data_IF_155138708818
#
_entry.id   IF_155138708818
#
_cell.length_a   1.000
_cell.length_b   1.000
_cell.length_c   1.000
_cell.angle_alpha   90.00
_cell.angle_beta   90.00
_cell.angle_gamma   90.00
#
_symmetry.space_group_name_H-M   'P 1'
#
loop_
_entity.id
_entity.type
_entity.pdbx_description
1 polymer ?
#
# COMPACT_ATOMS: atom_id res chain seq x y z
N UNK A 1 4.96 -19.14 0.64
CA UNK A 1 5.19 -17.85 0.69
C UNK A 1 3.35 -17.47 0.72
N UNK A 2 3.07 -17.13 1.72
CA UNK A 2 1.90 -17.03 2.35
C UNK A 2 1.41 -15.70 1.32
N UNK A 3 0.39 -15.75 0.99
CA UNK A 3 -0.61 -14.64 0.18
C UNK A 3 -1.66 -13.63 1.28
N UNK A 4 -1.21 -12.56 1.26
CA UNK A 4 -1.57 -11.63 2.04
C UNK A 4 -3.37 -11.99 2.08
N UNK A 5 -3.63 -12.11 3.09
CA UNK A 5 -5.10 -13.01 3.00
C UNK A 5 -5.94 -11.16 3.00
N UNK A 6 -7.25 -11.75 2.28
CA UNK A 6 -8.17 -9.76 2.81
C UNK A 6 -7.56 -9.67 3.50
N UNK A 7 -8.25 -10.42 4.90
CA UNK A 7 -7.75 -10.01 6.32
C UNK A 7 -6.81 -9.83 6.74
N UNK A 8 -5.19 -9.82 6.27
CA UNK A 8 -4.03 -9.41 6.26
C UNK A 8 -4.59 -7.96 5.88
N UNK A 9 -5.03 -7.59 4.98
CA UNK A 9 -5.33 -6.02 4.04
C UNK A 9 -6.06 -5.45 5.41
N UNK A 10 -7.32 -5.94 5.83
CA UNK A 10 -8.03 -5.08 6.66
C UNK A 10 -7.07 -4.75 7.69
N UNK A 11 -6.53 -5.94 8.70
CA UNK A 11 -5.31 -5.48 9.68
C UNK A 11 -4.45 -4.69 9.15
N UNK A 12 -4.05 -4.40 8.51
CA UNK A 12 -2.72 -3.61 8.05
C UNK A 12 -3.13 -1.70 7.77
N UNK A 13 -5.08 -1.80 7.19
CA UNK A 13 -5.23 -0.76 6.98
C UNK A 13 -5.48 0.08 8.11
N UNK A 14 -6.10 -0.80 9.39
CA UNK A 14 -6.07 -0.38 10.62
C UNK A 14 -5.20 0.30 11.43
N UNK A 15 -4.00 -0.87 11.14
CA UNK A 15 -2.99 -0.28 11.63
C UNK A 15 -2.11 1.12 11.05
N UNK A 16 -2.45 1.35 9.45
CA UNK A 16 -2.15 2.39 8.98
C UNK A 16 -2.96 3.50 10.02
N UNK A 17 -4.37 3.71 9.84
CA UNK A 17 -5.23 4.44 10.69
C UNK A 17 -4.97 4.84 12.20
N UNK A 18 -4.53 3.66 12.70
CA UNK A 18 -4.25 3.92 14.27
C UNK A 18 -2.90 4.47 14.10
N UNK A 19 -1.69 4.62 13.58
CA UNK A 19 -0.38 4.88 13.31
C UNK A 19 -0.74 6.30 12.75
N UNK A 20 -1.76 7.30 11.81
CA UNK A 20 -2.47 8.58 11.42
C UNK A 20 -2.85 9.15 12.70
N UNK A 21 -4.27 8.28 13.68
CA UNK A 21 -4.39 9.13 14.88
C UNK A 21 -3.47 9.33 15.74
N UNK A 22 -2.66 8.72 16.25
CA UNK A 22 -1.10 8.46 16.90
C UNK A 22 -0.31 10.39 16.29
N UNK A 23 -0.03 10.48 14.85
CA UNK A 23 0.45 11.45 14.70
C UNK A 23 0.23 12.37 14.72
N UNK A 24 -1.30 12.41 14.30
CA UNK A 24 -1.80 13.94 14.16
C UNK A 24 -2.17 14.32 15.59
N UNK A 25 -1.80 13.06 17.28
CA UNK A 25 -2.37 13.88 18.34
C UNK A 25 -0.74 14.33 19.03
N UNK A 26 0.22 13.52 18.47
CA UNK A 26 2.06 13.61 18.99
C UNK A 26 2.38 14.85 17.86
N UNK A 27 2.09 15.11 17.05
CA UNK A 27 2.66 16.12 15.81
C UNK A 27 1.76 17.20 15.37
N UNK A 28 0.47 17.28 15.35
CA UNK A 28 -0.58 18.02 14.62
C UNK A 28 -1.07 17.70 13.34
N UNK A 29 -2.21 18.29 13.03
CA UNK A 29 -2.53 17.26 12.02
C UNK A 29 -1.93 18.02 10.29
N UNK A 30 -1.03 18.78 10.49
CA UNK A 30 -0.56 19.69 9.49
C UNK A 30 1.15 19.22 9.34
N UNK A 31 1.54 18.18 10.54
CA UNK A 31 3.16 18.22 10.53
C UNK A 31 3.70 17.01 9.43
N UNK A 32 4.76 17.25 8.86
CA UNK A 32 5.22 16.55 7.93
C UNK A 32 5.19 14.80 7.99
N UNK A 33 5.01 14.24 9.32
CA UNK A 33 5.12 12.92 9.21
C UNK A 33 3.59 12.53 9.54
N UNK A 34 2.89 13.33 9.73
CA UNK A 34 1.19 13.16 9.70
C UNK A 34 0.92 13.32 8.30
N UNK A 35 1.55 13.80 7.84
CA UNK A 35 1.16 14.14 6.05
C UNK A 35 1.97 12.60 5.47
N UNK A 36 3.05 12.40 5.56
CA UNK A 36 3.24 10.93 4.85
C UNK A 36 2.61 9.64 5.66
N UNK A 37 2.38 9.34 6.55
CA UNK A 37 1.27 8.68 7.30
C UNK A 37 -0.01 8.76 6.60
N UNK A 38 -0.98 9.49 6.25
CA UNK A 38 -2.07 10.41 5.65
C UNK A 38 -2.00 9.54 3.61
N UNK A 39 -0.62 10.28 3.48
CA UNK A 39 -0.84 9.64 2.13
C UNK A 39 -0.31 8.03 2.01
N UNK A 40 0.55 7.39 3.02
CA UNK A 40 0.48 5.97 2.99
C UNK A 40 -0.86 5.34 3.20
N UNK A 41 -1.37 5.79 4.37
CA UNK A 41 -3.08 5.08 4.15
C UNK A 41 -4.05 5.03 3.28
N UNK A 42 -3.73 6.41 2.57
CA UNK A 42 -4.80 6.39 1.10
C UNK A 42 -4.12 5.62 0.18
N UNK A 43 -3.09 5.35 0.17
CA UNK A 43 -2.48 4.16 -1.03
C UNK A 43 -3.03 2.76 -0.33
N UNK A 44 -2.61 2.07 0.66
CA UNK A 44 -3.11 0.73 1.03
C UNK A 44 -4.61 0.82 0.82
N UNK A 45 -5.44 1.88 1.38
CA UNK A 45 -6.88 1.98 0.85
C UNK A 45 -7.25 1.61 -0.56
N UNK A 46 -6.37 1.73 -1.65
CA UNK A 46 -6.39 1.51 -2.98
C UNK A 46 -5.95 0.18 -2.90
N UNK A 47 -4.96 -0.13 -2.38
CA UNK A 47 -4.43 -1.72 -2.49
C UNK A 47 -5.69 -2.51 -2.37
N UNK A 48 -6.54 -2.41 -1.06
CA UNK A 48 -7.11 -3.33 -0.66
C UNK A 48 -8.46 -3.45 -1.55
N UNK A 49 -8.68 -2.16 -1.68
CA UNK A 49 -9.87 -2.05 -2.72
C UNK A 49 -9.45 -2.98 -4.41
N UNK A 50 -8.13 -2.65 -4.75
CA UNK A 50 -8.28 -3.77 -5.69
C UNK A 50 -7.86 -5.01 -5.51
N UNK A 51 -7.43 -5.34 -4.27
CA UNK A 51 -7.46 -6.81 -4.17
C UNK A 51 -8.72 -7.69 -4.18
N UNK A 52 -9.77 -6.67 -3.57
CA UNK A 52 -11.10 -7.28 -3.40
C UNK A 52 -11.84 -7.50 -4.66
N UNK A 53 -11.43 -6.76 -6.04
CA UNK A 53 -12.40 -7.01 -7.21
C UNK A 53 -12.15 -7.89 -8.09
N UNK A 54 -11.12 -9.17 -7.25
CA UNK A 54 -11.43 -10.80 -8.06
C UNK A 54 -9.97 -11.17 -8.68
N UNK A 55 -9.71 -12.36 -8.52
CA UNK A 55 -8.33 -13.37 -9.03
C UNK A 55 -7.88 -12.44 -10.28
N UNK A 56 -6.02 -12.55 -9.87
CA UNK A 56 -5.36 -12.10 -10.82
C UNK A 56 -5.29 -13.21 -11.24
N UNK A 57 -4.90 -12.66 -13.27
CA UNK A 57 -4.08 -13.81 -14.05
C UNK A 57 -2.77 -14.03 -13.66
N UNK A 58 -2.04 -15.21 -14.63
CA UNK A 58 -0.78 -15.44 -14.06
C UNK A 58 0.30 -14.52 -14.42
N UNK A 59 0.28 -13.60 -15.68
CA UNK A 59 1.22 -12.59 -15.90
C UNK A 59 1.40 -11.90 -14.45
N UNK A 60 0.31 -11.69 -13.87
CA UNK A 60 -0.10 -10.43 -13.21
C UNK A 60 0.78 -10.55 -11.64
N UNK A 61 1.04 -11.90 -11.56
CA UNK A 61 1.77 -12.79 -10.38
C UNK A 61 3.07 -12.22 -10.02
N UNK A 62 3.91 -11.85 -10.61
CA UNK A 62 5.04 -11.09 -10.55
C UNK A 62 4.79 -9.68 -10.12
N UNK A 63 3.66 -8.91 -10.69
CA UNK A 63 3.31 -8.03 -10.24
C UNK A 63 3.02 -7.67 -8.54
N UNK A 64 1.91 -8.43 -8.76
CA UNK A 64 1.21 -8.85 -7.49
C UNK A 64 2.17 -9.15 -6.29
N UNK A 65 2.99 -10.05 -6.81
CA UNK A 65 4.21 -10.66 -5.59
C UNK A 65 5.20 -9.26 -5.33
N UNK A 66 5.54 -8.60 -6.05
CA UNK A 66 6.39 -7.25 -5.44
C UNK A 66 5.83 -6.16 -4.80
N UNK A 67 4.05 -6.03 -5.56
CA UNK A 67 3.68 -5.24 -4.31
C UNK A 67 3.53 -6.08 -2.72
N UNK A 68 2.74 -7.28 -3.08
CA UNK A 68 3.16 -8.08 -1.53
C UNK A 68 4.51 -7.74 -0.57
N UNK A 69 5.66 -7.67 -1.44
CA UNK A 69 7.02 -7.23 -0.65
C UNK A 69 6.94 -5.92 -0.64
N UNK A 70 6.59 -4.70 -1.32
CA UNK A 70 6.50 -4.02 -0.56
C UNK A 70 5.21 -3.48 0.55
N UNK A 71 4.31 -3.93 0.45
CA UNK A 71 3.42 -3.83 1.54
C UNK A 71 3.79 -4.86 2.82
N UNK A 72 4.58 -5.83 2.80
CA UNK A 72 4.65 -5.76 3.53
C UNK A 72 6.29 -5.51 4.42
N UNK A 73 6.97 -5.11 3.76
CA UNK A 73 8.16 -4.36 4.57
C UNK A 73 7.49 -2.68 4.92
N UNK A 74 5.99 -2.41 3.94
CA UNK A 74 5.65 -1.41 4.90
C UNK A 74 5.13 -1.66 5.89
N UNK A 75 4.15 -2.78 6.16
CA UNK A 75 3.58 -3.33 7.70
C UNK A 75 4.54 -2.78 8.85
N UNK A 76 5.85 -3.51 8.57
CA UNK A 76 6.91 -3.48 9.83
C UNK A 76 6.82 -2.22 10.56
N UNK A 77 7.27 -1.53 9.27
CA UNK A 77 7.66 0.64 9.28
C UNK A 77 6.54 1.01 10.03
N UNK A 78 5.44 0.53 9.82
CA UNK A 78 4.05 1.08 10.55
C UNK A 78 3.56 0.58 12.15
N UNK A 79 4.49 -0.67 12.25
CA UNK A 79 4.02 -1.04 13.50
C UNK A 79 5.29 -0.32 14.59
N UNK A 80 6.50 -0.52 14.34
CA UNK A 80 7.33 0.50 14.64
C UNK A 80 6.91 2.18 15.30
N UNK A 81 6.30 2.28 14.10
CA UNK A 81 5.64 3.51 13.99
C UNK A 81 4.61 3.95 14.89
N UNK A 82 3.43 3.22 15.08
CA UNK A 82 2.52 3.35 15.97
C UNK A 82 3.10 2.61 17.56
N UNK A 83 3.79 2.00 17.99
CA UNK A 83 4.69 1.74 18.90
C UNK A 83 5.28 3.11 19.53
N UNK A 84 5.86 3.81 18.57
CA UNK A 84 6.01 5.13 18.86
C UNK A 84 5.76 6.16 19.23
N UNK A 85 4.26 6.30 18.78
CA UNK A 85 3.60 7.32 18.75
C UNK A 85 2.90 7.06 20.25
N UNK A 86 2.36 6.08 20.70
CA UNK A 86 1.80 5.11 21.93
C UNK A 86 2.58 5.77 22.64
N UNK A 87 3.65 5.39 22.69
CA UNK A 87 4.51 5.18 23.85
C UNK A 87 5.17 7.33 24.12
N UNK A 88 4.67 7.55 22.84
CA UNK A 88 4.79 9.31 22.92
C UNK A 88 3.73 10.16 23.56
N UNK A 89 2.54 9.47 22.78
CA UNK A 89 1.28 9.92 23.20
C UNK A 89 0.71 9.73 24.69
N UNK A 90 1.19 8.29 25.30
CA UNK A 90 1.35 8.45 27.22
C UNK A 90 1.86 9.32 27.76
N UNK A 91 3.44 9.57 27.24
CA UNK A 91 3.86 10.50 27.53
C UNK A 91 3.51 12.17 28.19
N UNK A 92 3.16 12.66 27.25
CA UNK A 92 2.62 13.70 27.09
C UNK A 92 1.63 14.43 27.98
N UNK A 93 1.17 13.73 28.63
CA UNK A 93 0.04 14.30 29.43
C UNK A 93 1.07 14.56 31.04
N UNK A 94 2.51 13.79 31.37
CA UNK A 94 3.37 14.21 32.27
C UNK A 94 4.61 15.62 31.61
N UNK A 95 4.36 16.33 32.63
CA UNK A 95 5.27 17.76 32.37
C UNK A 95 6.19 17.21 32.17
N UNK A 96 6.80 18.11 30.83
CA UNK A 96 8.19 18.30 30.18
C UNK A 96 9.11 17.59 30.53
N UNK A 97 9.51 16.45 29.53
CA UNK A 97 10.22 16.00 28.80
C UNK A 97 10.30 14.82 27.64
N UNK A 98 10.85 14.85 26.42
CA UNK A 98 11.68 15.95 25.98
C UNK A 98 11.35 15.80 24.48
N UNK A 99 11.19 16.97 23.62
CA UNK A 99 11.47 16.69 21.92
C UNK A 99 12.62 15.82 21.75
N UNK A 100 13.21 16.18 22.74
CA UNK A 100 15.01 15.39 21.89
C UNK A 100 15.05 13.57 22.14
N UNK A 101 13.73 12.86 22.83
CA UNK A 101 13.56 11.90 22.88
C UNK A 101 12.56 11.26 21.76
N UNK A 102 11.81 11.98 20.90
CA UNK A 102 11.16 12.10 19.77
C UNK A 102 12.11 12.45 18.50
N UNK A 103 13.46 12.56 18.64
CA UNK A 103 14.04 13.23 17.59
C UNK A 103 14.36 12.02 17.38
N UNK A 104 14.93 10.72 18.17
CA UNK A 104 15.17 9.84 18.19
C UNK A 104 14.91 8.60 18.95
N UNK A 105 14.18 7.62 17.83
CA UNK A 105 13.37 6.56 18.09
C UNK A 105 14.56 5.52 18.48
N UNK A 106 14.54 4.58 19.42
CA UNK A 106 14.88 3.18 19.46
C UNK A 106 13.85 2.05 18.85
N UNK A 107 14.31 1.66 18.40
CA UNK A 107 13.87 0.23 17.10
C UNK A 107 14.05 -1.18 18.03
N UNK A 108 12.92 -1.97 17.92
CA UNK A 108 12.95 -3.64 18.49
C UNK A 108 14.27 -4.16 18.22
N UNK A 109 15.31 -4.01 17.19
CA UNK A 109 16.29 -4.17 17.41
C UNK A 109 17.72 -3.32 18.23
N UNK A 110 17.54 -2.42 18.73
CA UNK A 110 18.31 -1.51 18.97
C UNK A 110 18.65 -0.61 18.56
N UNK A 111 18.53 -0.39 17.49
CA UNK A 111 18.92 0.54 16.93
C UNK A 111 18.47 1.87 16.97
N UNK A 112 19.10 3.35 16.99
CA UNK A 112 18.53 4.45 17.06
C UNK A 112 18.63 4.99 15.44
N UNK A 113 16.91 4.98 15.12
CA UNK A 113 16.86 5.86 14.07
C UNK A 113 16.33 7.44 14.38
N UNK A 114 16.31 8.41 13.69
CA UNK A 114 16.39 9.49 13.15
C UNK A 114 14.92 9.50 12.86
N UNK A 115 13.39 10.24 13.43
CA UNK A 115 12.26 10.63 12.62
C UNK A 115 12.53 10.93 11.55
N UNK A 116 13.27 11.83 10.64
CA UNK A 116 13.45 11.82 9.46
C UNK A 116 13.96 10.99 8.38
N UNK A 117 14.70 9.44 8.96
CA UNK A 117 14.56 8.70 8.36
C UNK A 117 13.80 8.12 8.18
N UNK A 118 12.43 7.31 8.98
CA UNK A 118 11.51 6.82 9.41
C UNK A 118 10.42 7.89 8.46
N UNK A 119 10.32 8.74 8.57
CA UNK A 119 9.33 9.76 8.01
C UNK A 119 10.10 9.64 5.62
N UNK A 120 11.11 9.68 6.03
CA UNK A 120 11.68 8.71 4.00
C UNK A 120 11.31 7.92 3.95
N UNK A 121 11.43 6.71 5.03
CA UNK A 121 11.20 5.23 5.03
C UNK A 121 9.42 5.65 4.15
N UNK A 122 8.96 5.51 5.38
CA UNK A 122 7.38 6.13 5.23
C UNK A 122 6.74 6.50 3.18
N UNK A 123 7.63 7.35 3.15
CA UNK A 123 7.71 8.07 1.97
C UNK A 123 8.13 7.05 0.65
N UNK A 124 8.89 6.61 0.81
CA UNK A 124 9.64 5.40 0.01
C UNK A 124 8.48 4.14 -0.51
N UNK A 125 8.25 3.56 0.95
CA UNK A 125 7.34 2.68 0.92
C UNK A 125 5.84 3.04 0.29
N UNK A 126 5.32 4.57 0.26
CA UNK A 126 4.22 4.92 -0.08
C UNK A 126 4.35 4.90 -1.89
N UNK A 127 5.64 5.76 -2.51
CA UNK A 127 5.71 5.52 -3.63
C UNK A 127 5.99 4.25 -4.16
N UNK A 128 6.47 3.75 -3.71
CA UNK A 128 7.04 2.09 -4.06
C UNK A 128 6.04 1.05 -4.00
N UNK A 129 4.72 1.12 -3.29
CA UNK A 129 3.55 0.10 -3.16
C UNK A 129 2.67 0.95 -4.16
N UNK A 130 2.85 2.07 -4.35
CA UNK A 130 2.10 3.23 -5.11
C UNK A 130 2.49 3.07 -6.95
N UNK A 131 3.45 3.10 -6.91
CA UNK A 131 4.06 2.42 -8.51
C UNK A 131 3.77 1.18 -8.92
N UNK A 132 3.76 -0.12 -7.84
CA UNK A 132 3.47 -1.30 -8.26
C UNK A 132 2.41 -2.09 -8.38
N UNK A 133 1.14 -0.70 -7.26
CA UNK A 133 -0.44 -1.08 -7.53
C UNK A 133 -0.85 -0.53 -9.27
N UNK A 134 -0.07 0.39 -9.67
CA UNK A 134 -0.08 1.25 -10.82
C UNK A 134 0.15 0.28 -12.15
N UNK A 135 1.29 -0.42 -11.86
CA UNK A 135 1.67 -1.63 -13.28
C UNK A 135 0.97 -2.88 -12.97
N UNK A 136 0.42 -3.30 -11.53
CA UNK A 136 -0.43 -4.11 -11.29
C UNK A 136 -1.59 -4.08 -12.46
N UNK A 137 -2.22 -3.02 -12.01
CA UNK A 137 -3.62 -2.54 -12.67
C UNK A 137 -3.46 -2.07 -14.38
N UNK A 138 -2.39 -1.60 -14.66
CA UNK A 138 -2.11 -1.18 -16.07
C UNK A 138 -1.99 -3.14 -16.76
N UNK A 139 -1.51 -3.51 -15.90
CA UNK A 139 -1.21 -5.04 -16.63
C UNK A 139 -2.79 -5.47 -16.92
N UNK A 140 -3.63 -5.92 -15.82
CA UNK A 140 -5.16 -5.92 -16.18
C UNK A 140 -5.55 -5.28 -17.40
N UNK A 141 -5.43 -4.02 -17.11
CA UNK A 141 -6.38 -3.49 -18.34
C UNK A 141 -5.45 -3.70 -20.34
N UNK A 142 -4.43 -3.92 -20.08
CA UNK A 142 -3.77 -4.49 -21.42
C UNK A 142 -4.31 -5.77 -21.52
N UNK A 143 -4.53 -6.37 -20.56
CA UNK A 143 -4.76 -8.12 -20.74
C UNK A 143 -6.85 -8.26 -21.15
N UNK A 144 -7.31 -7.06 -21.03
CA UNK A 144 -8.84 -7.06 -20.69
C UNK A 144 -8.86 -6.05 -22.75
N UNK A 145 -8.19 -5.30 -22.71
CA UNK A 145 -7.66 -4.79 -24.11
C UNK A 145 -7.39 -6.18 -25.57
N UNK A 146 -6.27 -6.85 -25.22
CA UNK A 146 -5.74 -8.08 -25.55
C UNK A 146 -7.04 -8.87 -25.87
N UNK A 147 -7.64 -9.48 -24.95
CA UNK A 147 -8.95 -10.43 -25.26
C UNK A 147 -10.43 -9.43 -26.09
N UNK A 148 -10.44 -8.37 -26.26
CA UNK A 148 -11.19 -7.27 -26.19
C UNK A 148 -10.99 -7.68 -28.16
N UNK A 149 -9.63 -7.31 -28.65
CA UNK A 149 -9.31 -7.43 -29.57
C UNK A 149 -8.94 -8.77 -30.28
N UNK A 150 -9.02 -9.64 -29.91
CA UNK A 150 -9.26 -11.34 -29.94
C UNK A 150 -11.19 -11.65 -30.28
N UNK A 151 -11.62 -10.89 -29.66
CA UNK A 151 -13.41 -11.82 -29.29
C UNK A 151 -13.54 -10.61 -30.87
N UNK A 152 -13.20 -9.14 -31.60
CA UNK A 152 -13.30 -8.51 -32.57
C UNK A 152 -12.97 -9.49 -33.71
N UNK A 153 -11.95 -10.20 -33.55
CA UNK A 153 -11.34 -10.87 -34.47
C UNK A 153 -12.09 -11.96 -34.76
N UNK A 154 -12.77 -12.37 -33.72
CA UNK A 154 -13.30 -13.82 -34.27
C UNK A 154 -14.87 -13.77 -34.61
N UNK A 155 -15.55 -12.39 -33.80
CA UNK A 155 -16.77 -12.00 -34.36
C UNK A 155 -16.92 -12.02 -35.87
N UNK A 156 -15.13 -11.18 -36.74
CA UNK A 156 -14.81 -11.16 -37.95
C UNK A 156 -15.25 -12.35 -39.01
N UNK A 157 -14.39 -13.73 -38.21
CA UNK A 157 -14.01 -14.87 -38.87
C UNK A 157 -15.57 -15.09 -39.00
N UNK A 158 -16.35 -15.55 -37.73
CA UNK A 158 -17.62 -15.78 -37.87
C UNK A 158 -18.53 -15.40 -39.03
N UNK A 159 -18.37 -14.11 -39.25
CA UNK A 159 -18.82 -13.21 -40.12
C UNK A 159 -18.79 -13.65 -41.53
N UNK A 160 -17.27 -13.58 -42.16
CA UNK A 160 -17.02 -13.92 -43.31
C UNK A 160 -17.58 -15.53 -43.22
N UNK A 161 -17.27 -16.23 -42.49
CA UNK A 161 -18.08 -17.50 -42.68
C UNK A 161 -19.13 -17.87 -43.06
N UNK A 162 -20.32 -17.00 -42.46
CA UNK A 162 -21.33 -16.74 -43.24
C UNK A 162 -21.83 -16.31 -44.59
N UNK A 163 -20.92 -15.20 -44.38
CA UNK A 163 -21.30 -14.75 -46.09
C UNK A 163 -20.86 -15.92 -47.19
N UNK A 164 -19.99 -16.98 -46.79
CA UNK A 164 -19.50 -18.06 -47.64
C UNK A 164 -20.51 -19.01 -47.40
N UNK A 165 -21.51 -19.22 -47.18
CA UNK A 165 -22.53 -20.28 -46.88
C UNK A 165 -23.63 -19.45 -47.38
N UNK A 166 -23.91 -18.15 -47.66
CA UNK A 166 -24.95 -17.07 -48.34
C UNK A 166 -24.91 -17.23 -49.30
N UNK A 167 -23.69 -17.22 -50.40
CA UNK A 167 -23.07 -17.09 -51.69
C UNK A 167 -23.58 -18.06 -52.14
#
# INVERSE_FOLDING_TARGET
>A
MSFVSIGDGVQLLQLAWNTLQGARQACGQYDALTREVASLHTVLQRVQRELVKGPESTANNERLQELHEHVAACSDTLRVMDAVLRKYNALSGTSAAPKRLWQKIRFGNGELKDLSAIRLQLSTHTAAIGMSLKLCVLGKLGEVEARLEGQEGDLRGIRSSIDWIAA
#
